data_IF_751950952625
#
_entry.id   IF_751950952625
#
_cell.length_a   1.000
_cell.length_b   1.000
_cell.length_c   1.000
_cell.angle_alpha   90.00
_cell.angle_beta   90.00
_cell.angle_gamma   90.00
#
_symmetry.space_group_name_H-M   'P 1'
#
loop_
_entity.id
_entity.type
_entity.pdbx_description
1 polymer ?
#
# COMPACT_ATOMS: atom_id res chain seq x y z
N UNK A 1 -1.66 -5.32 -18.96
CA UNK A 1 -2.22 -4.55 -18.15
C UNK A 1 -2.93 -4.92 -16.96
N UNK A 2 -3.04 -4.26 -16.07
CA UNK A 2 -3.20 -4.18 -14.96
C UNK A 2 -4.86 -3.56 -14.27
N UNK A 3 -5.43 -4.07 -13.72
CA UNK A 3 -7.13 -3.60 -13.82
C UNK A 3 -7.24 -3.61 -11.66
N UNK A 4 -7.78 -2.97 -11.22
CA UNK A 4 -7.90 -3.13 -9.59
C UNK A 4 -9.57 -3.14 -9.62
N UNK A 5 -10.03 -4.31 -9.05
CA UNK A 5 -11.76 -4.22 -8.17
C UNK A 5 -11.33 -3.88 -6.93
N UNK A 6 -11.86 -2.79 -6.42
CA UNK A 6 -11.90 -1.82 -5.18
C UNK A 6 -12.61 -2.79 -4.30
N UNK A 7 -14.07 -3.16 -4.74
CA UNK A 7 -15.04 -3.81 -3.88
C UNK A 7 -14.66 -5.46 -3.33
N UNK A 8 -14.00 -5.80 -4.46
CA UNK A 8 -13.18 -7.24 -3.95
C UNK A 8 -11.78 -7.43 -3.58
N UNK A 9 -11.40 -5.99 -3.32
CA UNK A 9 -9.84 -6.28 -3.06
C UNK A 9 -9.22 -7.35 -4.29
N UNK A 10 -9.18 -7.05 -5.25
CA UNK A 10 -8.78 -7.81 -6.13
C UNK A 10 -7.57 -7.12 -7.01
N UNK A 11 -7.13 -7.64 -8.07
CA UNK A 11 -6.52 -6.95 -9.12
C UNK A 11 -6.54 -8.21 -10.09
N UNK A 12 -6.78 -8.19 -11.08
CA UNK A 12 -6.86 -8.48 -12.62
C UNK A 12 -5.68 -8.06 -13.58
N UNK A 13 -4.39 -8.85 -13.92
CA UNK A 13 -3.65 -8.88 -14.58
C UNK A 13 -3.66 -9.48 -15.82
N UNK A 14 -3.48 -9.03 -17.11
CA UNK A 14 -3.85 -8.87 -18.36
C UNK A 14 -2.99 -9.32 -19.39
N UNK A 15 -2.52 -10.61 -19.93
CA UNK A 15 -1.73 -11.10 -20.27
C UNK A 15 -1.57 -10.47 -21.93
N UNK A 16 -0.89 -10.09 -22.81
CA UNK A 16 -1.01 -9.83 -24.14
C UNK A 16 -1.66 -10.93 -25.32
N UNK A 17 -1.62 -11.91 -24.83
CA UNK A 17 -2.07 -13.50 -25.22
C UNK A 17 -4.06 -13.47 -25.33
N UNK A 18 -4.46 -12.37 -24.70
CA UNK A 18 -6.02 -12.08 -24.32
C UNK A 18 -6.33 -13.18 -23.06
N UNK A 19 -5.69 -14.18 -22.13
CA UNK A 19 -6.04 -14.09 -20.91
C UNK A 19 -5.58 -13.58 -20.12
N UNK A 20 -6.37 -13.52 -18.61
CA UNK A 20 -6.36 -12.74 -17.35
C UNK A 20 -6.21 -13.84 -16.02
N UNK A 21 -5.93 -13.06 -15.47
CA UNK A 21 -5.37 -13.70 -13.77
C UNK A 21 -5.80 -12.76 -12.84
N UNK A 22 -7.01 -13.81 -12.20
CA UNK A 22 -7.23 -12.87 -10.58
C UNK A 22 -6.07 -12.74 -9.59
N UNK A 23 -5.69 -11.84 -9.01
CA UNK A 23 -4.81 -11.79 -7.93
C UNK A 23 -4.88 -11.29 -6.49
N UNK A 24 -4.91 -11.86 -5.62
CA UNK A 24 -5.62 -11.45 -3.92
C UNK A 24 -4.49 -10.06 -3.81
N UNK A 25 -5.42 -8.53 -3.58
CA UNK A 25 -4.20 -7.91 -2.90
C UNK A 25 -3.46 -8.49 -1.72
N UNK A 26 -2.79 -7.16 -1.45
CA UNK A 26 -2.25 -7.49 0.42
C UNK A 26 -3.09 -6.96 1.29
N UNK A 27 -3.46 -6.13 1.20
CA UNK A 27 -4.81 -5.96 2.30
C UNK A 27 -5.68 -7.25 2.21
N UNK A 28 -6.11 -7.85 1.22
CA UNK A 28 -7.06 -9.32 1.85
C UNK A 28 -6.42 -10.16 2.08
N UNK A 29 -5.06 -10.19 1.92
CA UNK A 29 -4.01 -11.13 2.72
C UNK A 29 -3.91 -11.18 4.18
N UNK A 30 -4.02 -10.16 4.08
CA UNK A 30 -3.29 -9.82 5.66
C UNK A 30 -4.84 -9.23 6.70
N UNK A 31 -5.97 -9.86 5.76
CA UNK A 31 -7.28 -9.65 6.62
C UNK A 31 -7.19 -10.26 7.92
N UNK A 32 -6.53 -11.63 8.06
CA UNK A 32 -6.95 -12.62 9.24
C UNK A 32 -5.97 -11.98 10.28
N UNK A 33 -5.33 -10.95 10.34
CA UNK A 33 -4.16 -10.15 11.43
C UNK A 33 -4.33 -8.45 11.87
N UNK A 34 -5.28 -8.13 10.77
CA UNK A 34 -5.94 -6.98 10.71
C UNK A 34 -7.06 -6.77 12.33
N UNK A 35 -6.26 -6.70 13.25
CA UNK A 35 -7.40 -6.51 14.24
C UNK A 35 -8.38 -4.76 14.56
N UNK A 36 -8.26 -4.48 13.67
CA UNK A 36 -8.84 -2.90 13.39
C UNK A 36 -10.18 -2.62 12.50
N UNK A 37 -11.10 -2.26 12.67
CA UNK A 37 -11.79 -1.67 12.01
C UNK A 37 -12.02 -0.59 12.08
N UNK A 38 -11.96 0.57 10.98
CA UNK A 38 -11.59 1.53 11.08
C UNK A 38 -13.56 1.96 10.33
N UNK A 39 -14.18 3.27 11.29
CA UNK A 39 -15.55 3.51 10.31
C UNK A 39 -14.93 4.06 9.31
N UNK A 40 -16.13 4.54 8.42
CA UNK A 40 -16.00 4.69 6.97
C UNK A 40 -15.40 5.98 6.96
N UNK A 41 -15.76 7.31 7.88
CA UNK A 41 -14.96 8.37 7.48
C UNK A 41 -13.64 8.18 7.88
N UNK A 42 -12.94 7.68 8.47
CA UNK A 42 -11.70 7.38 9.29
C UNK A 42 -11.47 6.95 7.49
N UNK A 43 -11.85 6.03 6.81
CA UNK A 43 -11.31 5.29 5.78
C UNK A 43 -11.42 6.34 4.94
N UNK A 44 -12.93 7.03 4.56
CA UNK A 44 -12.78 8.27 3.27
C UNK A 44 -11.44 9.58 3.54
N UNK A 45 -11.27 9.74 5.14
CA UNK A 45 -10.22 10.85 5.05
C UNK A 45 -9.33 10.30 5.33
N UNK A 46 -8.38 8.63 5.54
CA UNK A 46 -7.60 8.45 4.58
C UNK A 46 -7.29 8.69 3.00
N UNK A 47 -8.17 8.51 2.54
CA UNK A 47 -8.31 8.28 1.03
C UNK A 47 -8.17 9.21 0.25
N UNK A 48 -8.76 10.21 1.12
CA UNK A 48 -8.99 11.76 0.16
C UNK A 48 -7.34 12.49 1.29
N UNK A 49 -6.42 12.29 2.08
CA UNK A 49 -5.21 12.84 2.57
C UNK A 49 -4.26 11.69 1.51
N UNK A 50 -4.37 10.72 1.33
CA UNK A 50 -3.25 9.89 -0.09
C UNK A 50 -3.72 10.56 -1.17
N UNK A 51 -4.86 10.86 -2.25
CA UNK A 51 -5.26 11.48 -3.04
C UNK A 51 -4.30 13.00 -2.97
N UNK A 52 -4.35 13.46 -1.94
CA UNK A 52 -3.62 14.79 -1.89
C UNK A 52 -2.38 15.20 -1.66
N UNK A 53 -1.83 13.80 -1.42
CA UNK A 53 -0.55 13.74 -1.22
C UNK A 53 -0.17 13.31 -2.50
N UNK A 54 -0.44 12.29 -3.19
CA UNK A 54 -0.45 12.02 -4.71
C UNK A 54 -0.29 13.26 -5.51
N UNK A 55 -1.64 14.03 -5.43
CA UNK A 55 -0.90 15.11 -6.65
C UNK A 55 0.02 16.06 -6.29
N UNK A 56 0.52 16.34 -4.87
CA UNK A 56 1.83 17.32 -4.23
C UNK A 56 2.97 16.39 -5.06
N UNK A 57 3.26 15.21 -5.11
CA UNK A 57 4.27 14.21 -5.62
C UNK A 57 4.34 14.22 -7.10
N UNK A 58 3.62 14.51 -7.49
CA UNK A 58 2.99 14.14 -9.08
C UNK A 58 3.37 15.71 -9.82
N UNK A 59 3.05 16.43 -9.08
CA UNK A 59 3.05 18.30 -9.62
C UNK A 59 4.55 18.46 -9.50
N UNK A 60 4.85 19.06 -10.43
CA UNK A 60 6.05 19.65 -11.08
C UNK A 60 5.84 21.50 -10.91
N UNK A 61 5.81 21.85 -9.71
CA UNK A 61 6.09 23.48 -9.71
C UNK A 61 4.28 24.14 -9.88
N UNK A 62 3.48 23.27 -9.71
CA UNK A 62 1.96 24.24 -8.81
C UNK A 62 1.00 23.22 -8.52
N UNK A 63 1.61 22.66 -7.50
CA UNK A 63 0.93 21.31 -6.45
C UNK A 63 -0.69 22.01 -6.12
N UNK A 64 -0.87 21.40 -5.38
CA UNK A 64 -2.25 21.28 -4.60
C UNK A 64 -2.23 22.78 -3.62
N UNK A 65 -3.51 22.96 -4.05
CA UNK A 65 -3.57 24.83 -3.18
C UNK A 65 -3.85 24.42 -1.93
N UNK A 66 -3.36 25.05 -0.95
CA UNK A 66 -3.40 24.33 0.60
C UNK A 66 -4.74 24.96 1.20
N UNK A 67 -5.21 26.08 0.41
CA UNK A 67 -6.33 26.53 1.22
C UNK A 67 -7.58 26.08 0.89
N UNK A 68 -8.01 24.88 -0.41
CA UNK A 68 -8.54 24.43 -0.60
C UNK A 68 -8.99 23.19 -0.23
N UNK A 69 -8.22 22.78 0.45
CA UNK A 69 -8.53 21.63 1.46
C UNK A 69 -9.37 21.79 2.40
N UNK A 70 -10.42 20.62 2.89
CA UNK A 70 -10.57 20.67 3.96
C UNK A 70 -9.60 20.77 5.43
N UNK A 71 -10.29 21.50 6.13
CA UNK A 71 -9.72 21.51 7.72
C UNK A 71 -9.34 20.28 8.24
N UNK A 72 -10.30 19.26 8.13
CA UNK A 72 -9.54 17.99 8.73
C UNK A 72 -8.08 17.02 8.08
N UNK A 73 -8.49 17.81 6.52
CA UNK A 73 -7.00 17.05 5.96
C UNK A 73 -5.68 17.96 5.95
N UNK A 74 -5.73 19.08 6.08
CA UNK A 74 -4.91 20.37 6.50
C UNK A 74 -3.95 20.34 7.33
N UNK A 75 -3.77 19.69 8.40
CA UNK A 75 -2.89 19.00 9.37
C UNK A 75 -1.75 18.17 8.47
N UNK A 76 -2.84 16.90 8.18
CA UNK A 76 -2.22 15.60 7.68
C UNK A 76 -0.88 16.02 6.60
N UNK A 77 -1.42 16.47 5.60
CA UNK A 77 -0.97 17.06 4.52
C UNK A 77 0.45 18.03 4.92
N UNK A 78 0.30 18.73 5.76
CA UNK A 78 1.50 20.32 6.16
C UNK A 78 1.79 19.17 7.13
N UNK A 79 2.01 18.14 7.65
CA UNK A 79 2.55 17.01 8.48
C UNK A 79 3.64 16.32 7.41
N UNK A 80 2.79 15.78 6.11
CA UNK A 80 3.88 15.17 5.20
C UNK A 80 4.62 15.98 4.61
N UNK A 81 4.37 17.49 4.56
CA UNK A 81 5.39 18.18 3.77
C UNK A 81 6.67 18.59 4.39
N UNK A 82 5.93 18.63 6.00
CA UNK A 82 7.74 18.79 7.14
C UNK A 82 8.26 17.03 6.83
N UNK A 83 7.69 16.35 7.10
CA UNK A 83 8.26 14.79 6.84
C UNK A 83 9.58 15.04 5.51
N UNK A 84 8.66 15.63 4.21
CA UNK A 84 9.34 15.50 3.24
C UNK A 84 10.66 16.63 3.21
N UNK A 85 10.55 17.86 3.62
CA UNK A 85 11.78 18.81 4.08
C UNK A 85 12.69 17.92 4.85
N UNK A 86 12.20 17.35 6.24
CA UNK A 86 13.00 16.98 6.90
C UNK A 86 14.01 15.89 7.20
N UNK A 87 13.28 14.86 6.25
CA UNK A 87 13.84 13.85 5.74
C UNK A 87 14.78 13.75 4.34
N UNK A 88 14.24 15.25 3.52
CA UNK A 88 15.05 14.90 2.35
C UNK A 88 14.03 14.06 0.81
N UNK A 89 12.83 13.20 1.41
CA UNK A 89 12.85 12.55 0.83
C UNK A 89 11.50 13.11 0.11
N UNK A 90 12.35 13.66 -1.24
CA UNK A 90 11.54 14.38 -2.38
C UNK A 90 11.23 13.75 -3.30
N UNK A 91 12.20 13.03 -3.99
CA UNK A 91 11.92 12.10 -5.42
C UNK A 91 11.59 10.52 -5.14
N UNK A 92 10.16 10.36 -5.78
CA UNK A 92 9.69 9.46 -6.19
C UNK A 92 10.10 8.29 -7.44
N UNK A 93 9.96 7.54 -7.64
CA UNK A 93 9.92 6.66 -8.95
C UNK A 93 8.85 5.67 -8.71
N UNK A 94 8.13 5.59 -7.99
CA UNK A 94 6.60 4.80 -7.79
C UNK A 94 5.66 5.76 -6.82
N UNK A 95 4.67 6.24 -7.74
CA UNK A 95 3.28 6.81 -7.20
C UNK A 95 1.86 6.24 -7.15
N UNK A 96 1.64 5.63 -6.13
CA UNK A 96 0.42 4.68 -6.30
C UNK A 96 -0.04 4.24 -7.76
N UNK A 97 1.37 3.33 -8.38
CA UNK A 97 0.79 2.44 -8.81
C UNK A 97 0.82 1.04 -8.76
N UNK A 98 -0.25 0.67 -9.45
CA UNK A 98 -0.98 -0.86 -9.31
C UNK A 98 0.45 -1.97 -9.89
N UNK A 99 1.42 -2.74 -8.69
CA UNK A 99 2.25 -4.11 -9.01
C UNK A 99 1.29 -5.05 -9.30
N UNK A 100 1.87 -6.73 -9.96
CA UNK A 100 1.87 -7.50 -9.58
C UNK A 100 3.34 -8.54 -9.13
N UNK A 101 3.08 -9.03 -8.54
CA UNK A 101 4.02 -10.84 -8.21
C UNK A 101 3.48 -11.80 -8.88
N UNK A 102 3.86 -12.01 -10.26
CA UNK A 102 3.41 -13.07 -11.20
C UNK A 102 4.20 -14.39 -10.25
N UNK A 103 5.08 -14.52 -9.73
CA UNK A 103 5.75 -15.58 -9.19
C UNK A 103 4.90 -16.21 -7.77
N UNK A 104 4.53 -14.97 -7.02
CA UNK A 104 3.99 -15.77 -5.59
C UNK A 104 2.35 -15.30 -5.76
N UNK A 105 1.72 -14.76 -6.92
CA UNK A 105 0.60 -14.89 -7.51
C UNK A 105 -0.14 -13.90 -6.52
N UNK A 106 0.55 -12.71 -6.14
CA UNK A 106 -0.66 -11.68 -5.44
C UNK A 106 0.05 -10.08 -6.15
N UNK A 107 -1.30 -9.03 -5.94
CA UNK A 107 -0.83 -7.58 -6.40
C UNK A 107 -1.19 -6.75 -4.72
N UNK A 108 -0.89 -5.67 -5.43
CA UNK A 108 -0.90 -4.22 -4.76
C UNK A 108 -0.92 -3.30 -4.99
N UNK A 109 -1.22 -1.95 -4.35
CA UNK A 109 -0.42 -0.55 -4.83
C UNK A 109 0.37 0.22 -3.46
N UNK A 110 1.69 -0.11 -3.91
CA UNK A 110 2.19 0.60 -2.76
C UNK A 110 2.03 2.36 -3.02
N UNK A 111 2.54 2.94 -1.86
CA UNK A 111 2.11 4.35 -1.68
C UNK A 111 3.37 5.38 -2.52
N UNK A 112 4.37 4.92 -2.31
CA UNK A 112 5.50 5.42 -2.60
C UNK A 112 7.27 4.77 -2.81
N UNK A 113 7.84 4.99 -3.85
CA UNK A 113 9.01 3.92 -3.90
C UNK A 113 9.87 5.19 -4.18
N UNK A 114 11.25 5.15 -3.57
CA UNK A 114 12.14 6.18 -3.99
C UNK A 114 13.84 5.62 -4.76
N UNK A 115 14.16 6.36 -5.67
CA UNK A 115 15.50 6.10 -5.88
C UNK A 115 16.83 5.11 -4.51
N UNK A 116 16.17 5.76 -3.70
CA UNK A 116 17.18 5.00 -2.54
C UNK A 116 17.04 3.67 -2.21
N UNK A 117 16.34 3.00 -2.61
CA UNK A 117 15.41 1.79 -2.52
C UNK A 117 14.49 2.03 -1.33
N UNK A 118 13.78 2.98 -0.92
CA UNK A 118 12.63 2.66 0.10
C UNK A 118 10.84 2.83 -0.59
N UNK A 119 11.36 1.51 0.44
CA UNK A 119 9.62 1.55 0.31
C UNK A 119 8.86 2.25 1.72
N UNK A 120 7.92 3.70 1.28
CA UNK A 120 7.38 4.26 1.81
C UNK A 120 6.12 4.13 2.44
N UNK A 121 5.59 3.72 3.24
CA UNK A 121 3.70 3.57 3.36
C UNK A 121 3.02 4.89 4.37
N UNK A 122 2.27 5.30 4.18
CA UNK A 122 1.33 6.67 4.58
C UNK A 122 0.51 6.21 5.34
N UNK A 123 0.30 7.09 6.74
CA UNK A 123 -0.72 6.36 7.70
C UNK A 123 -1.26 7.52 8.08
N UNK A 124 -2.46 7.17 8.72
CA UNK A 124 -3.19 8.36 9.13
C UNK A 124 -3.43 8.05 10.84
N UNK A 125 -2.64 7.22 11.51
CA UNK A 125 -2.91 6.74 12.79
C UNK A 125 -1.57 6.21 13.33
N UNK A 126 -1.77 5.83 14.45
CA UNK A 126 -0.14 5.67 14.99
C UNK A 126 0.28 3.90 14.49
N UNK A 127 1.40 4.04 14.56
CA UNK A 127 1.77 2.70 14.36
C UNK A 127 1.20 1.48 15.00
N UNK A 128 1.18 0.40 13.77
CA UNK A 128 0.35 -1.18 14.54
C UNK A 128 1.48 -2.06 13.92
N UNK A 129 1.35 -3.48 14.15
CA UNK A 129 2.61 -4.06 14.17
C UNK A 129 2.56 -5.07 12.66
N UNK A 130 1.39 -5.15 12.02
CA UNK A 130 0.92 -5.80 11.10
C UNK A 130 1.38 -5.09 10.19
N UNK A 131 1.69 -3.36 10.06
CA UNK A 131 2.22 -2.94 9.21
C UNK A 131 3.49 -3.23 8.62
N UNK A 132 4.21 -4.01 9.42
CA UNK A 132 5.21 -4.72 8.98
C UNK A 132 5.04 -5.67 7.87
N UNK A 133 4.16 -6.30 7.80
CA UNK A 133 3.59 -8.14 7.08
C UNK A 133 2.89 -7.39 5.66
N UNK A 134 2.43 -5.54 5.73
CA UNK A 134 2.09 -5.15 4.39
C UNK A 134 3.60 -4.70 4.33
N UNK A 135 4.40 -4.19 4.84
CA UNK A 135 5.43 -3.37 4.03
C UNK A 135 6.33 -4.53 3.21
N UNK A 136 6.37 -5.64 4.04
CA UNK A 136 7.17 -6.83 3.09
C UNK A 136 6.19 -7.49 1.92
N UNK A 137 5.07 -7.48 2.07
CA UNK A 137 4.13 -7.91 0.85
C UNK A 137 4.75 -6.63 -0.04
N UNK A 138 4.63 -5.76 0.08
CA UNK A 138 4.84 -3.94 -1.06
C UNK A 138 6.61 -4.19 -1.82
N UNK A 139 7.24 -4.53 -0.35
CA UNK A 139 8.44 -4.90 -0.90
C UNK A 139 8.55 -6.38 -1.74
N UNK A 140 7.92 -7.10 -1.62
CA UNK A 140 8.10 -8.25 -2.68
C UNK A 140 7.43 -7.24 -4.12
N UNK A 141 6.08 -6.88 -4.00
CA UNK A 141 6.18 -6.61 -5.17
C UNK A 141 7.47 -5.65 -6.10
N UNK A 142 8.08 -4.30 -5.49
CA UNK A 142 9.22 -4.04 -6.03
C UNK A 142 10.59 -4.31 -6.72
N UNK A 143 10.49 -5.89 -6.11
CA UNK A 143 11.70 -6.39 -6.31
C UNK A 143 11.53 -7.33 -7.20
N UNK A 144 9.95 -7.35 -7.40
CA UNK A 144 9.36 -8.36 -8.67
C UNK A 144 9.54 -7.52 -9.59
N UNK A 145 8.81 -6.29 -10.15
CA UNK A 145 9.30 -5.41 -10.79
C UNK A 145 10.69 -5.28 -11.01
N UNK A 146 11.46 -4.74 -10.29
CA UNK A 146 12.58 -3.86 -10.83
C UNK A 146 13.70 -4.67 -10.50
N UNK A 147 13.70 -5.91 -10.46
CA UNK A 147 14.63 -7.26 -10.64
C UNK A 147 15.31 -6.87 -9.58
N UNK A 148 15.19 -6.45 -8.13
CA UNK A 148 16.41 -5.89 -7.43
C UNK A 148 16.43 -7.45 -6.42
N UNK A 149 18.06 -7.54 -6.21
CA UNK A 149 18.92 -8.54 -5.83
C UNK A 149 18.28 -8.68 -3.99
N UNK A 150 18.39 -7.49 -3.37
CA UNK A 150 17.98 -7.77 -2.02
C UNK A 150 16.02 -7.17 -1.89
N UNK A 151 15.92 -7.15 -0.97
CA UNK A 151 14.27 -6.43 -0.50
C UNK A 151 14.96 -4.72 -0.44
N UNK A 152 14.09 -3.52 -0.90
CA UNK A 152 13.83 -2.30 -0.29
C UNK A 152 13.79 -1.82 0.89
N UNK A 153 14.51 -1.07 1.65
CA UNK A 153 14.24 -0.33 3.39
C UNK A 153 12.99 -0.42 2.91
N UNK A 154 12.16 -0.73 4.25
CA UNK A 154 10.44 -0.68 4.06
C UNK A 154 10.71 -0.04 5.80
N UNK A 155 9.55 1.39 5.23
CA UNK A 155 9.09 2.83 6.31
C UNK A 155 7.83 2.89 6.37
N UNK A 156 7.75 3.45 7.06
CA UNK A 156 5.93 4.37 7.35
C UNK A 156 5.73 5.26 7.65
N UNK A 157 5.36 6.73 7.50
CA UNK A 157 5.14 8.00 8.02
C UNK A 157 3.73 7.70 8.31
N UNK A 158 3.68 8.58 9.48
CA UNK A 158 2.37 8.55 10.38
C UNK A 158 2.19 9.48 10.63
N UNK A 159 0.89 10.26 9.85
CA UNK A 159 0.52 11.88 9.49
C UNK A 159 -1.02 12.03 10.67
N UNK A 160 -0.35 12.40 12.22
CA UNK A 160 -1.05 12.87 12.98
C UNK A 160 -2.32 14.28 12.66
N UNK A 161 -3.44 14.38 13.31
CA UNK A 161 -4.17 15.70 13.14
C UNK A 161 -3.80 16.85 13.57
N UNK A 162 -2.79 16.78 14.61
CA UNK A 162 -1.77 17.98 15.07
C UNK A 162 -0.83 18.38 14.25
N UNK A 163 -0.88 18.39 12.62
CA UNK A 163 0.67 18.67 12.27
C UNK A 163 1.80 18.00 12.27
N UNK A 164 1.68 16.53 13.07
CA UNK A 164 2.97 16.32 13.97
C UNK A 164 3.19 14.89 12.52
N UNK A 165 4.22 14.35 12.82
CA UNK A 165 4.50 13.01 11.69
C UNK A 165 5.28 12.12 12.47
N UNK A 166 5.75 10.67 12.20
CA UNK A 166 5.99 9.81 13.35
C UNK A 166 6.66 8.83 12.15
N UNK A 167 7.89 8.67 12.06
CA UNK A 167 8.26 8.01 10.66
C UNK A 167 8.62 6.69 11.43
N UNK A 168 8.27 4.52 10.92
CA UNK A 168 9.05 4.18 11.26
C UNK A 168 9.85 3.09 10.54
N UNK A 169 10.84 2.61 11.00
CA UNK A 169 11.32 1.92 10.36
C UNK A 169 11.22 -0.03 10.51
N UNK A 170 10.63 -0.55 9.30
CA UNK A 170 10.43 -1.99 9.88
C UNK A 170 11.49 -3.04 9.15
N UNK A 171 11.98 -3.78 9.94
CA UNK A 171 13.60 -5.10 9.92
C UNK A 171 13.16 -5.98 10.22
N UNK A 172 11.81 -6.87 11.34
CA UNK A 172 11.79 -7.65 11.47
C UNK A 172 12.03 -8.58 9.69
N UNK A 173 12.84 -9.72 9.83
CA UNK A 173 13.35 -10.37 8.92
C UNK A 173 12.53 -11.87 8.79
N UNK A 174 11.35 -11.91 10.09
CA UNK A 174 10.40 -12.97 9.66
C UNK A 174 8.93 -12.32 8.94
N UNK A 175 8.44 -11.11 8.70
CA UNK A 175 7.91 -10.57 8.17
C UNK A 175 7.07 -10.95 7.00
N UNK A 176 8.05 -10.89 5.56
CA UNK A 176 8.11 -11.82 4.45
C UNK A 176 7.95 -13.45 4.57
N UNK A 177 8.62 -14.19 5.49
CA UNK A 177 8.00 -15.49 5.61
C UNK A 177 6.27 -15.52 6.12
N UNK A 178 6.15 -14.59 7.25
CA UNK A 178 4.58 -14.62 7.59
C UNK A 178 3.38 -14.12 6.89
N UNK A 179 4.10 -13.20 5.96
CA UNK A 179 3.56 -12.51 4.98
C UNK A 179 2.68 -13.97 3.99
N UNK A 180 3.84 -14.80 2.93
CA UNK A 180 3.72 -15.89 2.33
C UNK A 180 2.73 -16.58 3.10
N UNK A 181 2.89 -17.02 4.43
CA UNK A 181 2.23 -18.35 5.00
C UNK A 181 0.80 -18.06 4.85
N UNK A 182 0.35 -16.20 5.16
CA UNK A 182 -1.26 -16.23 4.76
C UNK A 182 -1.10 -15.98 3.81
N UNK A 183 -0.48 -15.69 2.60
CA UNK A 183 -0.77 -15.64 1.32
C UNK A 183 -1.41 -17.51 0.86
N UNK A 184 -0.60 -17.95 1.31
CA UNK A 184 -0.53 -19.46 1.17
C UNK A 184 -1.80 -19.93 1.53
N UNK A 185 -2.40 -19.66 2.92
CA UNK A 185 -3.80 -19.83 3.75
C UNK A 185 -4.62 -19.17 2.86
N UNK A 186 -4.76 -18.02 2.55
CA UNK A 186 -5.26 -17.45 1.46
C UNK A 186 -5.80 -18.20 0.35
N UNK A 187 -4.92 -18.44 -0.52
CA UNK A 187 -4.68 -19.53 -1.93
C UNK A 187 -5.35 -21.36 -1.48
N UNK A 188 -5.11 -21.65 -0.38
CA UNK A 188 -5.91 -23.16 0.38
C UNK A 188 -7.05 -22.83 0.78
N UNK A 189 -7.59 -21.43 0.81
CA UNK A 189 -9.07 -21.45 1.18
C UNK A 189 -9.76 -21.22 -0.10
N UNK A 190 -9.42 -20.55 -1.23
CA UNK A 190 -10.10 -20.27 -2.11
C UNK A 190 -10.00 -21.85 -3.08
N UNK A 191 -9.04 -22.50 -3.03
CA UNK A 191 -9.55 -23.96 -3.15
C UNK A 191 -10.14 -25.16 -2.97
N UNK A 192 -10.26 -24.61 -1.16
CA UNK A 192 -10.91 -25.64 -0.81
C UNK A 192 -12.49 -25.18 -0.07
N UNK A 193 -12.26 -23.94 -0.41
CA UNK A 193 -14.49 -23.36 -0.28
C UNK A 193 -14.90 -24.00 -1.53
N UNK A 194 -15.21 -24.89 -1.18
CA UNK A 194 -16.32 -25.88 -2.63
C UNK A 194 -17.61 -25.47 -1.54
N UNK A 195 -18.35 -24.05 -1.57
CA UNK A 195 -19.42 -24.16 -1.23
C UNK A 195 -20.04 -22.63 -1.82
N UNK A 196 -20.56 -22.28 -2.93
CA UNK A 196 -21.27 -21.08 -3.57
C UNK A 196 -21.49 -21.62 -4.76
N UNK A 197 -21.26 -22.58 -5.25
CA UNK A 197 -21.84 -22.70 -6.61
C UNK A 197 -23.07 -23.93 -6.13
N UNK A 198 -24.70 -22.52 -6.01
CA UNK A 198 -25.71 -23.22 -5.47
C UNK A 198 -26.11 -24.70 -6.21
N UNK A 199 -26.89 -25.45 -6.36
CA UNK A 199 -27.35 -26.60 -6.81
C UNK A 199 -27.64 -26.51 -7.67
N UNK A 200 -27.55 -27.03 -9.33
CA UNK A 200 -27.40 -26.87 -10.60
C UNK A 200 -28.76 -26.13 -11.22
#
# INVERSE_FOLDING_TARGET
MITRDVERGTYTYHFGNGRSRELPSIHRILAPVIDYTAPDYALNRGRLVHRALEIIDKSEGGGLHMDSLHPELRPRVEAYLDFKEHTGLKVFNLIEEPLVCLKNGFAGTPDRFTVSRIILEIKNGPPIGWEGLQLAGQAGLIQARSHLRSPPIRRSVHLFPNGKWKMETWDDSADWHVFLSLLDVHNWRIRNDRDSAGPD
#
